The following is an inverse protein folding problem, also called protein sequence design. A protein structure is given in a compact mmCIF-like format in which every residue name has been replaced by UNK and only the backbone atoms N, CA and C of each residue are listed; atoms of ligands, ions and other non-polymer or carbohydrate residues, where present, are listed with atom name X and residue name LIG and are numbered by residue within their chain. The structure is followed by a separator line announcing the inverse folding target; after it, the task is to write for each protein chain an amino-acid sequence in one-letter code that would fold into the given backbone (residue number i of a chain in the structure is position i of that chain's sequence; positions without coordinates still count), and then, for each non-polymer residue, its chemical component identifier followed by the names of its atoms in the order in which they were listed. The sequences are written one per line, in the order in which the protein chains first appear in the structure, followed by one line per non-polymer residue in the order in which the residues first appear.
data_IF_411860770955
#
_entry.id   IF_411860770955
#
_cell.length_a   1.000
_cell.length_b   1.000
_cell.length_c   1.000
_cell.angle_alpha   90.00
_cell.angle_beta   90.00
_cell.angle_gamma   90.00
#
_symmetry.space_group_name_H-M   'P 1'
#
loop_
_entity.id
_entity.type
_entity.pdbx_description
1 polymer ?
#
# COMPACT_ATOMS: atom_id res chain seq x y z
N UNK A 1 18.65 16.17 33.68
CA UNK A 1 17.69 15.30 33.15
C UNK A 1 16.60 15.01 31.83
N UNK A 2 17.87 14.37 30.57
CA UNK A 2 16.75 14.34 29.55
C UNK A 2 16.10 13.25 29.07
N UNK A 3 14.85 13.65 29.56
CA UNK A 3 13.43 12.41 29.36
C UNK A 3 13.94 11.75 27.87
N UNK A 4 14.53 11.06 28.00
CA UNK A 4 14.19 10.00 26.71
C UNK A 4 13.27 9.42 26.45
N UNK A 5 12.16 10.57 25.26
CA UNK A 5 11.37 9.85 25.06
C UNK A 5 11.14 8.04 24.66
N UNK A 6 10.90 7.35 24.89
CA UNK A 6 10.15 6.17 24.70
C UNK A 6 10.21 6.10 23.03
N UNK A 7 10.91 5.16 22.35
CA UNK A 7 10.60 4.77 21.05
C UNK A 7 9.17 4.46 20.71
N UNK A 8 7.98 5.19 20.17
CA UNK A 8 7.02 5.08 19.52
C UNK A 8 7.15 3.17 18.93
N UNK A 9 6.61 2.74 19.92
CA UNK A 9 6.43 1.29 19.57
C UNK A 9 6.04 1.02 18.05
N UNK A 10 6.71 0.49 17.03
CA UNK A 10 5.76 0.21 15.62
C UNK A 10 4.66 -0.03 15.77
N UNK A 11 4.19 -0.97 16.59
CA UNK A 11 3.12 -1.51 16.63
C UNK A 11 2.09 -0.06 16.53
N UNK A 12 2.02 1.11 17.50
CA UNK A 12 1.07 2.29 17.75
C UNK A 12 1.58 3.21 16.95
N UNK A 13 2.48 3.10 16.21
CA UNK A 13 3.26 3.98 15.13
C UNK A 13 2.28 3.65 13.76
N UNK A 14 2.04 2.26 13.51
CA UNK A 14 1.33 1.73 12.27
C UNK A 14 -0.18 1.69 12.28
N UNK A 15 -0.72 1.72 13.87
CA UNK A 15 -2.02 1.96 14.12
C UNK A 15 -2.27 3.22 13.83
N UNK A 16 -1.34 4.47 14.43
CA UNK A 16 -1.50 5.87 13.89
C UNK A 16 -1.48 6.25 12.25
N UNK A 17 -0.80 5.70 11.76
CA UNK A 17 -0.50 5.40 10.51
C UNK A 17 -1.86 5.45 9.60
N UNK A 18 -2.65 3.60 10.06
CA UNK A 18 -3.60 2.97 9.50
C UNK A 18 -4.66 4.06 9.35
N UNK A 19 -4.87 4.83 10.91
CA UNK A 19 -5.99 6.11 11.27
C UNK A 19 -6.32 7.01 10.48
N UNK A 20 -4.38 7.15 10.45
CA UNK A 20 -4.35 9.06 9.09
C UNK A 20 -4.69 8.76 7.62
N UNK A 21 -4.41 7.25 7.45
CA UNK A 21 -4.76 6.64 5.68
C UNK A 21 -6.69 6.84 5.99
N UNK A 22 -7.01 6.27 7.02
CA UNK A 22 -8.34 6.19 6.94
C UNK A 22 -9.14 7.56 6.72
N UNK A 23 -8.94 8.37 7.58
CA UNK A 23 -8.85 9.67 7.58
C UNK A 23 -8.64 10.23 6.53
N UNK A 24 -7.40 10.23 5.30
CA UNK A 24 -7.66 10.29 4.37
C UNK A 24 -8.46 10.15 3.36
N UNK A 25 -8.49 8.75 3.31
CA UNK A 25 -9.99 8.15 2.37
C UNK A 25 -10.92 8.83 2.26
N UNK A 26 -11.14 9.29 3.79
CA UNK A 26 -12.99 9.27 4.09
C UNK A 26 -12.77 11.13 3.85
N UNK A 27 -12.01 12.06 3.39
CA UNK A 27 -11.60 13.48 2.59
C UNK A 27 -12.29 13.57 1.43
N UNK A 28 -12.30 12.71 0.30
CA UNK A 28 -12.28 12.84 -0.57
C UNK A 28 -11.03 13.14 -1.39
N UNK A 29 -10.48 11.76 -1.56
CA UNK A 29 -8.69 11.81 -2.07
C UNK A 29 -8.92 12.16 -3.51
N UNK A 30 -7.66 12.70 -3.86
CA UNK A 30 -7.68 12.52 -5.57
C UNK A 30 -6.57 11.55 -5.73
N UNK A 31 -6.25 11.21 -6.83
CA UNK A 31 -5.09 9.99 -7.40
C UNK A 31 -4.00 10.66 -7.12
N UNK A 32 -2.62 10.12 -6.56
CA UNK A 32 -1.67 10.52 -6.05
C UNK A 32 -1.14 10.22 -7.87
N UNK A 33 -0.43 10.95 -8.61
CA UNK A 33 0.54 10.68 -9.57
C UNK A 33 1.83 11.07 -9.67
N UNK A 34 2.73 11.13 -10.65
CA UNK A 34 3.81 11.06 -10.78
C UNK A 34 4.65 9.85 -9.99
N UNK A 35 3.99 8.62 -9.82
CA UNK A 35 4.38 7.72 -9.34
C UNK A 35 5.49 6.60 -11.22
N UNK A 36 6.47 6.05 -10.44
CA UNK A 36 6.48 4.78 -11.44
C UNK A 36 7.15 3.55 -11.41
N UNK A 37 6.53 2.74 -11.98
CA UNK A 37 7.08 1.28 -12.11
C UNK A 37 7.99 0.78 -12.82
N UNK A 38 9.38 0.99 -12.13
CA UNK A 38 10.62 1.11 -13.59
C UNK A 38 10.97 2.11 -14.08
N UNK A 39 10.62 2.27 -15.18
CA UNK A 39 10.59 3.37 -16.07
C UNK A 39 9.29 4.23 -17.02
N UNK A 40 7.99 3.15 -16.42
CA UNK A 40 6.83 3.27 -16.86
C UNK A 40 5.86 4.14 -15.53
N UNK A 41 5.44 5.64 -15.95
CA UNK A 41 4.59 6.19 -15.81
C UNK A 41 3.58 5.56 -15.00
N UNK A 42 3.14 5.77 -13.40
CA UNK A 42 1.76 5.22 -13.33
C UNK A 42 1.45 6.24 -11.86
N UNK A 43 0.44 6.07 -11.91
CA UNK A 43 -0.64 6.96 -10.48
C UNK A 43 -1.53 5.27 -10.04
N UNK A 44 -1.79 6.01 -8.65
CA UNK A 44 -2.70 5.42 -7.82
C UNK A 44 -4.13 6.36 -7.50
N UNK A 45 -5.30 5.35 -8.01
CA UNK A 45 -6.31 5.82 -7.09
C UNK A 45 -6.98 4.84 -5.91
N UNK A 46 -7.36 5.88 -4.77
CA UNK A 46 -7.75 5.34 -4.03
C UNK A 46 -8.88 5.02 -4.42
N UNK A 47 -9.68 3.66 -3.62
CA UNK A 47 -11.04 2.95 -3.49
C UNK A 47 -11.28 3.16 -2.38
N UNK A 48 -11.29 2.57 -1.01
CA UNK A 48 -11.20 2.32 -0.15
C UNK A 48 -11.11 2.21 0.58
N UNK A 49 -11.42 1.87 2.09
CA UNK A 49 -10.48 1.88 3.33
C UNK A 49 -11.46 1.20 4.28
N UNK A 50 -11.29 -0.45 4.23
CA UNK A 50 -11.82 -1.19 5.45
C UNK A 50 -11.63 -1.42 6.61
N UNK A 51 -11.94 -0.96 7.33
CA UNK A 51 -11.26 -0.68 8.83
C UNK A 51 -11.32 -1.80 10.00
N UNK A 52 -10.40 -2.46 10.18
CA UNK A 52 -10.64 -3.33 10.77
C UNK A 52 -11.81 -4.29 11.85
N UNK A 53 -12.17 -5.25 11.61
CA UNK A 53 -13.29 -5.63 12.33
C UNK A 53 -13.01 -7.00 12.90
N UNK A 54 -12.95 -7.42 14.39
CA UNK A 54 -12.77 -8.58 14.92
C UNK A 54 -10.98 -8.98 14.78
N UNK A 55 -10.65 -9.98 13.73
CA UNK A 55 -9.62 -10.67 14.06
C UNK A 55 -8.91 -9.76 12.39
N UNK A 56 -9.69 -9.34 11.67
CA UNK A 56 -9.03 -8.75 10.66
C UNK A 56 -8.39 -7.29 10.59
N UNK A 57 -7.42 -7.21 9.73
CA UNK A 57 -6.88 -6.21 9.70
C UNK A 57 -7.27 -4.66 9.28
N UNK A 58 -6.80 -3.53 9.12
CA UNK A 58 -7.45 -2.31 8.52
C UNK A 58 -6.72 -2.37 6.93
N UNK A 59 -7.54 -2.30 6.08
CA UNK A 59 -7.01 -2.40 4.93
C UNK A 59 -7.22 -0.97 3.53
N UNK A 60 -6.22 -1.07 3.00
CA UNK A 60 -6.36 0.18 2.07
C UNK A 60 -6.45 -0.64 0.71
N UNK A 61 -7.45 -0.15 -0.12
CA UNK A 61 -7.57 -0.40 -1.55
C UNK A 61 -7.49 0.54 -2.35
N UNK A 62 -6.61 0.08 -3.46
CA UNK A 62 -6.93 1.43 -4.66
C UNK A 62 -5.81 0.66 -5.87
N UNK A 63 -6.53 1.48 -7.15
CA UNK A 63 -6.70 1.00 -8.42
C UNK A 63 -4.67 1.98 -8.65
N UNK A 64 -4.03 0.96 -9.40
CA UNK A 64 -2.45 1.06 -10.12
C UNK A 64 -3.23 1.09 -11.20
N UNK A 65 -2.69 2.51 -11.82
CA UNK A 65 -2.70 2.44 -13.70
C UNK A 65 -1.61 2.71 -13.78
N UNK A 66 -1.11 2.00 -14.76
CA UNK A 66 -0.25 1.93 -15.51
C UNK A 66 0.34 2.42 -17.39
N UNK A 67 0.96 3.68 -17.56
CA UNK A 67 1.10 3.25 -19.10
C UNK A 67 1.52 2.79 -19.61
N UNK A 68 1.45 1.83 -20.35
CA UNK A 68 3.04 1.60 -21.18
C UNK A 68 2.56 1.26 -22.78
N UNK A 69 3.00 1.88 -23.61
CA UNK A 69 3.25 1.43 -25.36
C UNK A 69 1.52 2.51 -25.78
N UNK A 70 0.96 3.41 -24.77
CA UNK A 70 0.07 4.28 -25.73
C UNK A 70 -1.24 3.25 -25.12
N UNK A 71 -0.99 2.43 -24.07
CA UNK A 71 -2.32 1.51 -23.11
C UNK A 71 -2.49 1.78 -21.73
N UNK A 72 -3.13 2.17 -21.37
CA UNK A 72 -3.51 1.98 -19.71
C UNK A 72 -3.64 0.91 -19.63
N UNK A 73 -3.45 0.39 -18.24
CA UNK A 73 -3.38 -1.01 -17.76
C UNK A 73 -3.76 -0.31 -16.03
N UNK A 74 -4.60 -1.35 -15.94
CA UNK A 74 -5.38 -0.91 -13.92
C UNK A 74 -5.36 -2.53 -13.70
N UNK A 75 -4.64 -2.38 -12.47
CA UNK A 75 -4.89 -3.92 -10.95
C UNK A 75 -5.31 -3.15 -10.21
N UNK A 76 -6.67 -3.54 -9.30
CA UNK A 76 -6.46 -3.19 -8.22
C UNK A 76 -5.71 -4.13 -6.82
N UNK A 77 -5.33 -3.27 -6.28
CA UNK A 77 -4.50 -4.19 -4.91
C UNK A 77 -4.79 -3.51 -3.74
N UNK A 78 -4.88 -3.88 -3.06
CA UNK A 78 -5.09 -4.06 -1.35
C UNK A 78 -3.21 -3.68 -0.24
N UNK A 79 -3.47 -3.12 0.72
CA UNK A 79 -2.12 -3.04 1.43
C UNK A 79 -3.23 -3.12 2.87
N UNK A 80 -2.88 -4.20 3.04
CA UNK A 80 -3.01 -4.89 4.89
C UNK A 80 -2.22 -4.41 6.03
N UNK A 81 -2.72 -3.66 6.87
CA UNK A 81 -1.82 -3.33 8.33
C UNK A 81 -1.88 -4.54 9.19
N UNK A 82 -0.30 -4.86 9.22
CA UNK A 82 -0.18 -6.08 10.50
C UNK A 82 0.45 -4.97 11.49
N UNK A 83 -0.41 -4.32 12.07
CA UNK A 83 -0.15 -3.82 13.27
C UNK A 83 0.35 -4.17 14.63
N UNK A 84 0.44 -5.08 14.74
CA UNK A 84 1.00 -6.33 15.63
C UNK A 84 2.05 -7.72 15.21
N UNK A 85 2.61 -7.54 15.88
CA UNK A 85 3.84 -8.77 15.71
C UNK A 85 3.07 -10.07 14.90
N UNK A 86 3.28 -11.26 14.36
CA UNK A 86 1.87 -12.25 13.53
C UNK A 86 2.83 -13.50 13.45
N UNK A 87 2.37 -14.63 13.45
CA UNK A 87 3.40 -15.46 12.80
C UNK A 87 2.56 -16.39 11.13
N UNK A 88 3.28 -16.36 10.34
CA UNK A 88 2.83 -16.59 9.32
C UNK A 88 2.48 -18.14 9.04
N UNK A 89 2.13 -18.58 7.96
CA UNK A 89 1.22 -19.86 8.30
C UNK A 89 2.13 -21.07 8.14
N UNK A 90 3.70 -20.56 7.75
CA UNK A 90 5.26 -21.56 7.79
C UNK A 90 5.83 -21.27 9.07
N UNK A 91 4.77 -20.74 9.97
CA UNK A 91 5.55 -20.52 11.14
C UNK A 91 6.88 -19.74 11.74
N UNK A 92 6.88 -18.53 10.59
CA UNK A 92 7.70 -17.33 10.75
C UNK A 92 7.57 -16.37 11.58
N UNK A 93 8.30 -16.05 12.83
CA UNK A 93 7.62 -14.65 12.83
C UNK A 93 7.80 -13.57 12.44
N UNK A 94 6.97 -12.63 11.89
CA UNK A 94 6.90 -11.42 11.12
C UNK A 94 6.57 -10.15 12.22
N UNK A 95 7.29 -9.46 11.85
CA UNK A 95 7.41 -7.71 12.77
C UNK A 95 6.38 -7.48 12.15
N UNK A 96 5.57 -5.79 12.90
CA UNK A 96 4.53 -5.44 12.30
C UNK A 96 5.02 -4.35 11.11
N UNK A 97 4.12 -4.45 10.09
CA UNK A 97 4.40 -4.16 8.86
C UNK A 97 3.44 -3.99 7.62
N UNK A 98 3.80 -3.51 6.71
CA UNK A 98 2.73 -3.66 5.45
C UNK A 98 2.34 -4.88 4.33
N UNK A 99 1.52 -5.87 4.57
CA UNK A 99 0.76 -6.62 3.24
C UNK A 99 0.59 -6.35 2.08
N UNK A 100 1.31 -6.15 0.65
CA UNK A 100 0.43 -5.88 -0.35
C UNK A 100 0.24 -6.92 -1.10
N UNK A 101 -1.02 -6.73 -1.97
CA UNK A 101 -2.05 -7.72 -2.46
C UNK A 101 -2.78 -7.43 -3.56
N UNK A 102 -2.83 -8.15 -4.90
CA UNK A 102 -3.59 -7.85 -5.76
C UNK A 102 -4.83 -8.58 -5.39
N UNK A 103 -6.00 -7.88 -6.01
CA UNK A 103 -7.38 -8.12 -6.54
C UNK A 103 -7.87 -8.79 -7.63
N UNK A 104 -8.22 -9.96 -7.73
CA UNK A 104 -8.47 -10.72 -9.57
C UNK A 104 -9.83 -10.46 -9.46
N UNK A 105 -10.73 -10.40 -10.58
CA UNK A 105 -11.80 -10.08 -11.15
C UNK A 105 -12.38 -11.04 -10.53
N UNK A 106 -12.17 -11.96 -9.85
CA UNK A 106 -13.35 -12.83 -8.58
C UNK A 106 -13.53 -12.19 -7.28
N UNK A 107 -12.70 -10.58 -7.27
CA UNK A 107 -12.99 -10.13 -5.59
C UNK A 107 -11.59 -11.02 -4.92
N UNK A 108 -10.94 -12.13 -5.70
CA UNK A 108 -9.80 -12.74 -4.58
C UNK A 108 -8.95 -12.33 -4.41
N UNK A 109 -8.32 -12.06 -3.41
CA UNK A 109 -7.44 -11.15 -2.52
C UNK A 109 -6.15 -12.29 -2.91
N UNK A 110 -4.99 -12.40 -3.68
CA UNK A 110 -3.58 -12.92 -3.29
C UNK A 110 -2.42 -11.87 -2.85
N UNK A 111 -2.06 -12.82 -2.33
CA UNK A 111 -0.94 -12.16 -1.22
C UNK A 111 0.64 -11.92 -2.54
N UNK A 112 1.16 -10.61 -2.56
CA UNK A 112 2.51 -10.54 -3.14
C UNK A 112 3.60 -10.35 -2.24
N UNK A 113 3.67 -9.05 -1.50
CA UNK A 113 5.08 -8.84 -0.81
C UNK A 113 4.51 -8.68 0.54
N UNK A 114 4.93 -8.87 1.44
CA UNK A 114 5.17 -8.98 2.84
C UNK A 114 6.87 -7.58 3.47
N UNK A 115 6.05 -6.26 3.65
CA UNK A 115 7.46 -5.39 4.34
C UNK A 115 7.50 -5.44 5.75
N UNK A 116 8.27 -5.13 5.79
CA UNK A 116 8.14 -5.15 7.33
C UNK A 116 8.47 -3.32 7.58
N UNK A 117 7.90 -2.82 8.62
CA UNK A 117 8.02 -1.57 9.41
C UNK A 117 9.50 -1.50 10.08
N UNK A 118 10.11 -0.78 9.90
CA UNK A 118 11.16 -0.38 10.69
C UNK A 118 11.07 1.39 10.76
N UNK A 119 11.03 1.57 12.05
CA UNK A 119 10.88 2.74 12.60
C UNK A 119 11.93 3.53 12.20
N UNK A 120 11.92 5.06 11.34
CA UNK A 120 12.60 5.91 11.22
C UNK A 120 11.86 7.04 11.39
N UNK A 121 12.47 7.78 11.88
CA UNK A 121 12.42 9.51 11.86
C UNK A 121 11.81 10.46 10.93
N UNK A 122 12.52 9.65 9.43
CA UNK A 122 11.70 10.41 8.13
C UNK A 122 10.08 9.58 7.81
N UNK A 123 9.68 8.84 8.31
CA UNK A 123 8.64 8.55 8.09
C UNK A 123 7.68 9.25 8.94
N UNK A 124 7.88 9.22 10.33
CA UNK A 124 6.77 9.72 11.46
C UNK A 124 6.66 11.21 10.51
N UNK A 125 7.27 11.99 10.09
CA UNK A 125 7.04 13.39 9.70
C UNK A 125 6.35 13.58 8.60
N UNK A 126 6.06 12.45 7.69
CA UNK A 126 5.04 11.97 6.86
C UNK A 126 3.60 12.08 6.87
N UNK A 127 2.86 12.91 5.96
CA UNK A 127 1.27 13.22 6.03
C UNK A 127 0.87 11.79 5.82
N UNK A 128 -0.72 11.66 5.69
CA UNK A 128 -1.08 10.62 5.21
C UNK A 128 -0.89 9.95 3.82
N UNK A 129 -0.78 10.89 2.99
CA UNK A 129 -0.63 10.50 1.50
C UNK A 129 0.79 10.57 1.39
N UNK A 130 1.50 10.99 1.89
CA UNK A 130 3.54 10.94 1.54
C UNK A 130 3.63 10.06 1.92
N UNK A 131 3.12 9.06 2.95
CA UNK A 131 3.17 7.83 3.70
C UNK A 131 2.83 6.95 2.98
N UNK A 132 1.41 7.01 2.80
CA UNK A 132 1.01 5.89 1.49
C UNK A 132 1.98 5.84 0.35
N UNK A 133 2.18 7.19 -0.70
CA UNK A 133 3.00 7.25 -1.41
C UNK A 133 3.95 6.93 -1.53
N UNK A 134 4.89 6.81 -0.12
CA UNK A 134 6.23 6.14 0.07
C UNK A 134 6.46 4.63 -0.40
N UNK A 135 5.39 4.06 0.64
CA UNK A 135 5.34 2.81 1.12
C UNK A 135 4.56 2.37 -0.88
N UNK A 136 4.15 2.68 -1.30
CA UNK A 136 3.24 2.37 -2.71
C UNK A 136 4.68 2.20 -3.56
N UNK A 137 5.61 3.03 -3.73
CA UNK A 137 6.73 3.52 -4.72
C UNK A 137 7.75 2.34 -4.27
N UNK A 138 7.81 2.35 -2.71
CA UNK A 138 8.94 1.39 -2.46
C UNK A 138 8.60 -0.29 -2.70
N UNK A 139 7.60 -0.75 -3.51
CA UNK A 139 7.00 -2.05 -3.39
C UNK A 139 6.83 -1.69 -5.17
N UNK A 140 6.47 -0.49 -5.30
CA UNK A 140 6.66 -0.75 -7.04
C UNK A 140 8.01 -0.96 -7.64
N UNK A 141 9.12 -0.75 -6.94
CA UNK A 141 10.49 -0.84 -6.99
C UNK A 141 10.84 -2.52 -6.86
N UNK A 142 10.38 -2.97 -6.12
CA UNK A 142 10.38 -4.53 -5.83
C UNK A 142 10.69 -5.55 -6.89
N UNK A 143 11.22 -6.52 -6.93
CA UNK A 143 10.66 -7.25 -8.36
C UNK A 143 9.74 -8.16 -8.32
N UNK A 144 8.83 -8.52 -7.13
CA UNK A 144 7.45 -9.21 -6.69
C UNK A 144 6.43 -8.31 -7.82
N UNK A 145 6.76 -7.13 -7.79
CA UNK A 145 5.75 -6.28 -8.48
C UNK A 145 5.27 -7.57 -9.69
N UNK A 146 6.25 -7.96 -10.79
CA UNK A 146 5.73 -8.77 -11.61
C UNK A 146 4.71 -9.34 -11.79
N UNK A 147 4.21 -9.79 -10.39
CA UNK A 147 3.15 -11.01 -10.55
C UNK A 147 2.00 -9.75 -10.25
N UNK A 148 2.01 -8.73 -9.75
CA UNK A 148 0.51 -7.58 -9.83
C UNK A 148 -0.02 -7.66 -12.19
N UNK A 149 1.45 -7.92 -12.06
CA UNK A 149 0.97 -7.22 -13.94
C UNK A 149 0.16 -8.91 -14.89
N UNK A 150 0.30 -10.03 -14.42
CA UNK A 150 -0.70 -10.88 -14.27
C UNK A 150 -2.04 -10.61 -14.30
N UNK A 151 -2.41 -9.94 -13.15
CA UNK A 151 -3.71 -9.46 -13.01
C UNK A 151 -4.10 -8.28 -13.88
N UNK A 152 -3.65 -7.59 -14.88
CA UNK A 152 -3.47 -6.01 -15.51
C UNK A 152 -5.29 -6.67 -16.37
N UNK A 153 -5.52 -5.74 -16.33
CA UNK A 153 -7.18 -5.36 -16.76
C UNK A 153 -6.23 -3.91 -17.83
N UNK A 154 -6.99 -3.84 -19.35
CA UNK A 154 -6.91 -2.88 -20.13
C UNK A 154 -8.06 -1.90 -19.97
N UNK A 155 -7.90 -0.69 -19.34
CA UNK A 155 -8.50 0.16 -19.12
C UNK A 155 -9.12 1.28 -20.62
N UNK A 156 -8.03 1.43 -21.64
CA UNK A 156 -8.25 2.11 -22.83
C UNK A 156 -6.97 1.62 -23.81
N UNK A 157 -7.47 1.67 -25.09
CA UNK A 157 -6.16 1.51 -25.73
C UNK A 157 -5.93 2.77 -26.67
N UNK A 158 -6.67 3.52 -26.27
CA UNK A 158 -5.99 5.61 -26.96
C UNK A 158 -5.69 6.18 -25.97
N UNK A 159 -4.80 6.68 -25.76
CA UNK A 159 -4.82 7.67 -25.09
C UNK A 159 -4.49 8.84 -26.53
N UNK A 160 -5.86 9.40 -26.42
CA UNK A 160 -5.83 10.89 -27.21
C UNK A 160 -4.55 11.48 -27.43
N UNK A 161 -4.41 11.73 -28.34
CA UNK A 161 -2.81 12.16 -29.15
C UNK A 161 -2.90 13.86 -28.73
#
# INVERSE_FOLDING_TARGET
MTASASPVNASDFLNQKAADIKSWYESGTQPIEGLNVRKMPARVEPLDFIPKQGKNKNKARFKLIVSKNFKLWSMDLEISFFCQPWLSNDGIANPPGLLFSVIDDEEKVHAIEYLPIVFNYEEDAMDAQQWFSFWVQKFLKRPSIKIVFAYKQLLSSELED
#
